data_IF_706668819235
#
_entry.id   IF_706668819235
#
_cell.length_a   1.000
_cell.length_b   1.000
_cell.length_c   1.000
_cell.angle_alpha   90.00
_cell.angle_beta   90.00
_cell.angle_gamma   90.00
#
_symmetry.space_group_name_H-M   'P 1'
#
loop_
_entity.id
_entity.type
_entity.pdbx_description
1 polymer ?
#
# COMPACT_ATOMS: atom_id res chain seq x y z
N UNK A 1 6.55 28.00 7.82
CA UNK A 1 6.91 27.04 7.36
C UNK A 1 6.42 27.82 6.06
N UNK A 2 7.65 28.11 4.31
CA UNK A 2 7.80 29.07 3.74
C UNK A 2 7.02 28.06 2.76
N UNK A 3 6.79 28.83 1.28
CA UNK A 3 6.42 28.36 -0.16
C UNK A 3 7.46 27.58 -0.50
N UNK A 4 8.48 28.10 -0.57
CA UNK A 4 9.95 26.98 -0.81
C UNK A 4 10.13 26.06 -0.16
N UNK A 5 9.71 25.88 1.17
CA UNK A 5 9.85 24.22 1.77
C UNK A 5 8.73 23.76 1.25
N UNK A 6 7.60 24.08 0.94
CA UNK A 6 6.48 23.32 0.50
C UNK A 6 6.71 22.80 -0.58
N UNK A 7 7.60 23.33 -1.75
CA UNK A 7 8.34 23.07 -2.76
C UNK A 7 9.31 22.04 -2.78
N UNK A 8 10.39 22.32 -1.92
CA UNK A 8 10.90 21.22 -1.73
C UNK A 8 10.23 19.48 -1.17
N UNK A 9 9.03 19.76 -0.49
CA UNK A 9 8.89 18.77 -0.13
C UNK A 9 8.10 18.01 -0.90
N UNK A 10 7.32 18.60 -1.80
CA UNK A 10 6.89 18.11 -2.90
C UNK A 10 7.76 17.19 -4.21
N UNK A 11 9.38 17.88 -4.14
CA UNK A 11 10.58 17.56 -4.38
C UNK A 11 11.04 16.76 -4.11
N UNK A 12 10.80 16.34 -2.85
CA UNK A 12 11.27 15.08 -1.70
C UNK A 12 10.33 13.75 -2.40
N UNK A 13 9.19 14.27 -2.34
CA UNK A 13 7.97 13.15 -3.10
C UNK A 13 8.32 12.60 -4.01
N UNK A 14 8.89 13.53 -5.45
CA UNK A 14 8.98 13.09 -6.37
C UNK A 14 10.28 11.99 -6.85
N UNK A 15 11.16 12.51 -5.78
CA UNK A 15 12.68 11.23 -4.94
C UNK A 15 12.27 10.12 -4.48
N UNK A 16 11.00 10.13 -3.73
CA UNK A 16 10.87 9.02 -3.06
C UNK A 16 9.79 8.01 -4.08
N UNK A 17 9.42 8.80 -4.87
CA UNK A 17 8.31 7.44 -6.11
C UNK A 17 9.46 7.02 -7.29
N UNK A 18 10.34 7.67 -7.48
CA UNK A 18 11.57 7.08 -8.19
C UNK A 18 12.39 5.92 -7.16
N UNK A 19 12.43 6.35 -6.31
CA UNK A 19 13.47 5.27 -5.04
C UNK A 19 12.16 4.48 -5.08
N UNK A 20 11.36 4.52 -5.11
CA UNK A 20 10.20 3.02 -4.83
C UNK A 20 10.11 2.62 -6.43
N UNK A 21 10.42 3.26 -7.45
CA UNK A 21 10.62 2.20 -8.94
C UNK A 21 11.80 1.78 -8.70
N UNK A 22 12.80 2.09 -7.93
CA UNK A 22 14.29 1.10 -8.24
C UNK A 22 14.08 -0.19 -7.34
N UNK A 23 13.00 -0.57 -6.69
CA UNK A 23 12.41 -2.05 -6.43
C UNK A 23 13.09 -2.89 -7.26
N UNK A 24 13.00 -4.29 -6.68
CA UNK A 24 13.10 -5.41 -8.29
C UNK A 24 12.15 -5.33 -8.85
N UNK A 25 12.62 -6.15 -10.64
CA UNK A 25 11.41 -6.44 -10.92
C UNK A 25 10.10 -7.07 -10.37
N UNK A 26 9.27 -6.89 -11.28
CA UNK A 26 7.76 -7.54 -10.55
C UNK A 26 7.57 -8.53 -12.01
N UNK A 27 7.24 -9.74 -11.56
CA UNK A 27 6.28 -10.01 -13.00
C UNK A 27 5.44 -9.38 -13.92
N UNK A 28 5.97 -9.79 -14.69
CA UNK A 28 5.04 -9.08 -15.75
C UNK A 28 3.63 -8.76 -15.57
N UNK A 29 2.95 -7.61 -15.72
CA UNK A 29 1.56 -7.13 -15.54
C UNK A 29 1.33 -6.85 -14.12
N UNK A 30 2.61 -7.14 -13.09
CA UNK A 30 1.83 -6.86 -11.44
C UNK A 30 2.99 -5.32 -11.61
N UNK A 31 1.65 -4.51 -10.82
CA UNK A 31 1.72 -3.52 -10.38
C UNK A 31 2.67 -2.97 -8.98
N UNK A 32 3.39 -2.39 -8.57
CA UNK A 32 3.97 -2.03 -7.42
C UNK A 32 3.24 -1.73 -6.43
N UNK A 33 2.17 -1.02 -6.77
CA UNK A 33 1.02 -1.26 -5.93
C UNK A 33 0.26 -2.26 -5.40
N UNK A 34 0.16 -3.98 -5.92
CA UNK A 34 -0.23 -5.19 -5.32
C UNK A 34 0.64 -5.17 -4.32
N UNK A 35 1.96 -4.91 -4.21
CA UNK A 35 2.68 -5.38 -2.72
C UNK A 35 1.83 -5.34 -1.35
N UNK A 36 1.66 -3.47 -1.74
CA UNK A 36 1.17 -2.96 -0.29
C UNK A 36 -0.57 -3.46 -0.22
N UNK A 37 -0.92 -4.18 -1.51
CA UNK A 37 -2.12 -4.49 -1.05
C UNK A 37 -2.28 -5.81 -0.53
N UNK A 38 -1.28 -7.12 -0.96
CA UNK A 38 -0.87 -7.97 -0.10
C UNK A 38 -0.72 -8.07 1.22
N UNK A 39 0.28 -6.85 1.95
CA UNK A 39 0.31 -6.79 2.98
C UNK A 39 -0.43 -5.86 3.93
N UNK A 40 -1.17 -5.00 3.47
CA UNK A 40 -2.20 -4.39 4.09
C UNK A 40 -3.53 -5.77 4.28
N UNK A 41 -3.98 -6.47 3.48
CA UNK A 41 -4.54 -7.83 3.27
C UNK A 41 -3.85 -8.86 4.56
N UNK A 42 -2.62 -9.32 4.57
CA UNK A 42 -2.07 -10.12 5.83
C UNK A 42 -1.82 -9.45 6.87
N UNK A 43 -1.74 -8.34 6.75
CA UNK A 43 -1.92 -7.98 8.67
C UNK A 43 -3.27 -7.47 9.20
N UNK A 44 -4.05 -7.34 8.33
CA UNK A 44 -5.67 -6.98 8.27
C UNK A 44 -5.79 -8.64 9.00
N UNK A 45 -5.57 -9.87 8.02
CA UNK A 45 -5.76 -11.00 8.52
C UNK A 45 -4.58 -11.42 9.78
N UNK A 46 -3.37 -11.40 10.04
CA UNK A 46 -2.39 -11.25 11.04
C UNK A 46 -3.62 -11.01 12.41
N UNK A 47 -4.22 -10.10 12.34
CA UNK A 47 -5.19 -9.39 13.12
C UNK A 47 -6.84 -10.28 13.85
N UNK A 48 -6.58 -11.36 13.10
CA UNK A 48 -8.33 -12.12 12.77
C UNK A 48 -8.87 -11.13 12.13
N UNK A 49 -8.92 -10.28 11.43
CA UNK A 49 -10.30 -9.84 10.27
C UNK A 49 -10.39 -10.49 9.28
N UNK A 50 -11.85 -11.13 8.77
CA UNK A 50 -12.22 -11.61 8.02
C UNK A 50 -12.19 -10.51 6.66
N UNK A 51 -11.45 -10.09 5.53
CA UNK A 51 -11.30 -8.74 5.46
C UNK A 51 -12.09 -8.52 4.11
N UNK A 52 -12.47 -7.41 3.97
CA UNK A 52 -13.65 -6.85 3.18
C UNK A 52 -12.90 -5.64 2.31
N UNK A 53 -13.58 -5.50 0.82
CA UNK A 53 -13.04 -4.05 0.29
C UNK A 53 -13.24 -3.07 0.99
N UNK A 54 -14.02 -2.91 1.62
CA UNK A 54 -13.97 -1.59 2.81
C UNK A 54 -12.97 -1.63 3.56
N UNK A 55 -12.29 -2.79 4.20
CA UNK A 55 -11.40 -2.60 5.29
C UNK A 55 -9.99 -2.41 4.63
N UNK A 56 -9.91 -2.76 3.18
CA UNK A 56 -8.81 -2.17 2.91
C UNK A 56 -8.70 -0.99 2.35
N UNK A 57 -9.63 0.02 1.96
CA UNK A 57 -10.39 0.79 1.43
C UNK A 57 -9.99 1.53 2.88
N UNK A 58 -10.14 1.69 4.31
CA UNK A 58 -10.53 1.81 5.31
C UNK A 58 -8.79 2.21 5.84
N UNK A 59 -8.03 1.18 5.65
CA UNK A 59 -6.46 0.91 5.68
C UNK A 59 -5.45 1.90 5.28
N UNK A 60 -6.21 1.40 3.78
CA UNK A 60 -5.03 2.20 2.57
C UNK A 60 -5.12 3.61 2.58
N UNK A 61 -6.60 4.52 2.99
CA UNK A 61 -7.32 5.46 2.63
C UNK A 61 -7.69 5.68 1.56
N UNK A 62 -7.56 4.29 0.49
CA UNK A 62 -8.03 4.88 -0.98
C UNK A 62 -9.41 4.27 -1.30
N UNK A 63 -9.67 5.31 -2.56
CA UNK A 63 -11.58 5.69 -2.74
C UNK A 63 -12.04 4.18 -3.22
N UNK A 64 -13.28 3.56 -2.43
CA UNK A 64 -13.46 1.90 -2.87
C UNK A 64 -13.56 1.92 -4.19
N UNK A 65 -14.19 2.81 -5.24
CA UNK A 65 -13.95 2.37 -6.66
C UNK A 65 -12.82 1.89 -6.99
N UNK A 66 -11.59 2.60 -6.67
CA UNK A 66 -10.24 2.13 -6.76
C UNK A 66 -9.42 1.02 -6.35
N UNK A 67 -9.95 0.85 -5.13
CA UNK A 67 -9.92 -0.71 -4.60
C UNK A 67 -10.29 -1.69 -5.10
N UNK A 68 -12.08 -1.54 -5.42
CA UNK A 68 -12.53 -2.69 -6.07
C UNK A 68 -12.04 -2.99 -7.38
N UNK A 69 -11.16 -1.85 -8.14
CA UNK A 69 -10.79 -2.34 -9.51
C UNK A 69 -9.23 -3.12 -9.72
N UNK A 70 -8.71 -2.78 -8.42
CA UNK A 70 -7.40 -3.43 -7.99
C UNK A 70 -7.24 -4.37 -8.06
N UNK A 71 -8.57 -4.64 -6.92
CA UNK A 71 -8.74 -6.32 -6.07
C UNK A 71 -9.43 -7.03 -7.30
N UNK A 72 -9.67 -6.90 -7.86
CA UNK A 72 -10.57 -7.70 -9.49
C UNK A 72 -9.53 -7.68 -10.16
N UNK A 73 -8.60 -6.93 -10.35
CA UNK A 73 -7.73 -7.24 -11.05
C UNK A 73 -6.47 -8.39 -10.54
N UNK A 74 -5.92 -8.14 -9.23
CA UNK A 74 -5.17 -8.81 -8.50
C UNK A 74 -6.03 -10.21 -8.53
N UNK A 75 -7.15 -10.70 -8.29
CA UNK A 75 -7.77 -11.91 -8.45
C UNK A 75 -7.88 -12.46 -9.85
N UNK A 76 -8.59 -11.51 -10.95
CA UNK A 76 -8.17 -12.00 -12.28
C UNK A 76 -6.66 -12.42 -12.47
N UNK A 77 -5.49 -12.10 -12.20
CA UNK A 77 -4.24 -12.60 -11.82
C UNK A 77 -3.55 -13.65 -10.69
N UNK A 78 -4.66 -13.70 -9.63
CA UNK A 78 -4.41 -15.04 -9.07
C UNK A 78 -3.83 -14.69 -7.98
N UNK A 79 -3.58 -13.62 -7.19
CA UNK A 79 -2.67 -13.25 -6.10
C UNK A 79 -4.29 -13.27 -4.95
N UNK A 80 -5.57 -12.82 -5.19
CA UNK A 80 -6.17 -12.74 -4.38
C UNK A 80 -7.27 -13.64 -4.67
N UNK A 81 -7.87 -14.15 -3.73
CA UNK A 81 -9.52 -14.86 -4.09
C UNK A 81 -10.44 -14.39 -3.23
N UNK A 82 -11.61 -13.75 -3.77
CA UNK A 82 -12.94 -13.94 -3.28
C UNK A 82 -13.49 -14.85 -2.54
N UNK A 83 -14.37 -14.62 -1.18
CA UNK A 83 -15.23 -15.66 -0.65
C UNK A 83 -16.26 -15.68 -0.52
N UNK A 84 -17.35 -15.58 -0.90
CA UNK A 84 -18.89 -15.22 -0.24
C UNK A 84 -18.84 -15.69 1.16
N UNK A 85 -19.84 -14.93 2.09
CA UNK A 85 -19.98 -15.25 3.34
C UNK A 85 -21.05 -16.25 2.92
N UNK A 86 -20.68 -16.98 4.19
CA UNK A 86 -21.91 -18.62 3.99
C UNK A 86 -23.45 -17.46 4.77
N UNK A 87 -22.88 -17.05 5.55
CA UNK A 87 -23.87 -16.45 6.69
C UNK A 87 -24.66 -15.16 5.58
N UNK A 88 -24.17 -14.24 4.63
CA UNK A 88 -24.79 -13.49 3.70
C UNK A 88 -23.70 -13.82 2.51
N UNK A 89 -24.49 -14.17 1.88
CA UNK A 89 -23.54 -14.25 0.08
C UNK A 89 -23.83 -12.93 -0.50
N UNK A 90 -23.47 -11.81 0.08
CA UNK A 90 -23.88 -9.87 -0.01
C UNK A 90 -22.45 -9.84 0.26
N UNK A 91 -22.09 -10.94 1.36
CA UNK A 91 -20.69 -9.83 1.67
C UNK A 91 -19.63 -11.14 0.74
N UNK A 92 -18.45 -10.10 0.75
CA UNK A 92 -17.18 -10.83 0.33
C UNK A 92 -16.22 -10.58 0.97
N UNK A 93 -15.58 -11.69 0.81
CA UNK A 93 -14.00 -11.80 1.97
C UNK A 93 -12.87 -11.60 0.60
N UNK A 94 -12.21 -10.91 1.22
CA UNK A 94 -11.04 -11.37 0.13
C UNK A 94 -9.93 -11.63 1.36
N UNK A 95 -8.93 -13.12 0.61
CA UNK A 95 -7.76 -13.31 0.89
C UNK A 95 -6.77 -13.77 0.35
N UNK A 96 -5.52 -13.56 0.46
CA UNK A 96 -4.27 -13.81 -0.21
C UNK A 96 -4.07 -15.29 -0.57
N UNK A 97 -3.52 -15.83 -1.73
CA UNK A 97 -3.84 -16.56 -2.42
C UNK A 97 -2.01 -17.27 -2.16
N UNK A 98 -1.34 -18.71 -2.02
CA UNK A 98 -0.25 -18.88 -2.24
C UNK A 98 0.53 -17.77 -2.52
N UNK A 99 0.43 -17.82 -4.47
CA UNK A 99 0.88 -16.82 -5.31
C UNK A 99 1.29 -15.75 -4.90
N UNK A 100 -0.11 -15.43 -4.20
CA UNK A 100 0.15 -13.87 -3.75
C UNK A 100 1.06 -13.82 -1.97
N UNK A 101 0.93 -14.81 -1.46
CA UNK A 101 1.90 -15.04 -0.37
C UNK A 101 3.31 -15.47 -1.04
N UNK A 102 3.13 -15.79 -1.87
CA UNK A 102 5.13 -15.84 -2.23
C UNK A 102 5.27 -14.65 -3.10
N UNK A 103 4.48 -14.15 -3.78
CA UNK A 103 4.88 -12.29 -4.27
C UNK A 103 5.03 -11.57 -2.95
N UNK A 104 4.54 -11.48 -2.09
CA UNK A 104 4.98 -11.09 -0.77
C UNK A 104 5.89 -11.20 -0.12
N UNK A 105 6.28 -12.21 0.05
CA UNK A 105 7.52 -12.85 1.05
C UNK A 105 9.22 -12.91 -0.14
N UNK A 106 8.73 -12.90 -1.13
CA UNK A 106 9.59 -12.38 -2.09
C UNK A 106 10.39 -10.92 -1.78
N UNK A 107 9.51 -9.97 -1.47
CA UNK A 107 9.78 -8.59 -1.44
C UNK A 107 10.29 -8.29 -0.05
N UNK A 108 9.34 -9.15 0.92
CA UNK A 108 9.82 -8.60 2.74
C UNK A 108 10.83 -9.00 2.91
N UNK A 109 11.10 -10.71 2.64
CA UNK A 109 11.81 -11.43 3.48
C UNK A 109 13.63 -11.54 2.66
N UNK A 110 13.55 -11.27 1.72
CA UNK A 110 14.40 -11.56 0.48
C UNK A 110 15.06 -9.99 0.15
N UNK A 111 13.99 -9.09 -0.23
CA UNK A 111 14.49 -7.92 -0.78
C UNK A 111 15.08 -6.48 0.19
N UNK A 112 13.88 -6.33 1.24
CA UNK A 112 13.85 -5.31 2.46
C UNK A 112 14.99 -5.93 3.23
N UNK A 113 15.12 -7.32 3.48
CA UNK A 113 16.42 -7.56 4.35
C UNK A 113 18.02 -7.65 4.05
N UNK A 114 17.84 -7.70 2.69
CA UNK A 114 19.05 -7.67 1.63
C UNK A 114 19.40 -5.82 1.42
N UNK A 115 18.76 -5.08 1.69
CA UNK A 115 18.40 -3.99 2.13
C UNK A 115 19.06 -3.34 2.95
N UNK A 116 19.38 -4.00 4.83
CA UNK A 116 19.56 -3.55 5.42
C UNK A 116 21.46 -2.83 5.45
N UNK A 117 22.27 -3.93 4.94
CA UNK A 117 23.63 -3.18 5.08
C UNK A 117 23.71 -1.54 4.00
N UNK A 118 22.44 -1.50 3.45
CA UNK A 118 23.29 -0.28 2.89
C UNK A 118 22.21 0.79 3.21
N UNK A 119 21.06 0.80 4.17
CA UNK A 119 20.57 2.04 4.74
C UNK A 119 21.79 2.25 6.16
N UNK A 120 22.69 1.90 6.37
CA UNK A 120 22.84 2.00 8.02
C UNK A 120 23.56 3.78 7.97
N UNK A 121 23.53 4.60 7.27
CA UNK A 121 23.72 5.87 6.91
C UNK A 121 22.19 6.59 7.74
N UNK A 122 21.26 6.10 7.47
CA UNK A 122 19.90 6.43 7.86
C UNK A 122 19.54 5.85 9.24
N UNK A 123 19.53 6.87 10.62
CA UNK A 123 19.45 6.61 11.98
C UNK A 123 17.50 6.13 11.86
N UNK A 124 16.84 5.35 12.97
CA UNK A 124 15.89 4.89 12.85
C UNK A 124 14.74 6.04 13.74
N UNK A 125 15.36 7.23 14.02
CA UNK A 125 14.91 8.29 14.28
C UNK A 125 14.73 8.97 13.12
N UNK A 126 15.85 9.10 12.25
CA UNK A 126 15.33 9.85 10.88
C UNK A 126 14.30 9.30 9.29
N UNK A 127 14.25 7.48 10.03
CA UNK A 127 13.43 6.83 8.89
C UNK A 127 12.03 7.56 9.83
N UNK A 128 11.53 6.86 11.39
CA UNK A 128 11.12 7.18 11.67
C UNK A 128 10.03 8.27 11.83
N UNK A 129 11.23 9.63 11.45
CA UNK A 129 10.70 11.20 11.51
C UNK A 129 10.30 11.39 9.62
N UNK A 130 11.13 10.39 8.87
CA UNK A 130 10.19 10.64 7.51
C UNK A 130 8.56 9.98 7.45
N UNK A 131 9.08 8.96 8.20
CA UNK A 131 7.35 8.72 7.58
C UNK A 131 6.48 9.08 8.55
N UNK A 132 6.46 9.59 9.87
CA UNK A 132 5.28 10.10 10.30
C UNK A 132 5.35 11.62 9.24
N UNK A 133 6.52 12.59 9.01
CA UNK A 133 6.03 13.20 7.94
C UNK A 133 5.25 12.95 7.00
N UNK A 134 5.74 12.17 6.09
CA UNK A 134 5.27 12.07 4.88
C UNK A 134 4.04 11.57 5.27
N UNK A 135 3.27 10.80 5.97
CA UNK A 135 2.01 10.36 6.55
C UNK A 135 1.62 11.53 6.90
N UNK A 136 1.60 12.53 7.56
CA UNK A 136 1.17 13.81 7.89
C UNK A 136 0.42 14.77 6.82
N UNK A 137 2.29 14.82 5.82
CA UNK A 137 1.76 15.24 4.42
C UNK A 137 0.87 15.06 3.67
N UNK A 138 0.80 13.37 3.43
CA UNK A 138 -0.49 12.51 2.48
C UNK A 138 -1.84 13.06 3.19
N UNK A 139 -2.29 13.47 4.28
CA UNK A 139 -3.27 13.45 5.10
C UNK A 139 -3.88 15.13 4.95
N UNK A 140 -2.74 15.73 4.98
CA UNK A 140 -3.57 17.33 4.36
C UNK A 140 -3.53 17.46 3.14
N UNK A 141 -2.99 16.77 2.39
CA UNK A 141 -3.50 16.88 1.01
C UNK A 141 -4.56 15.68 0.88
N UNK A 142 -4.77 15.16 1.54
CA UNK A 142 -6.10 14.11 1.37
C UNK A 142 -7.11 15.27 1.40
N UNK A 143 -7.84 15.82 2.97
CA UNK A 143 -8.02 16.56 3.86
C UNK A 143 -8.86 17.84 2.23
N UNK A 144 -7.62 18.48 2.35
CA UNK A 144 -7.16 19.21 1.03
C UNK A 144 -8.49 19.13 -0.31
N UNK A 145 -8.23 17.68 -0.54
CA UNK A 145 -9.06 16.86 -1.82
C UNK A 145 -10.39 16.81 -1.39
N UNK A 146 -10.91 16.61 -0.45
CA UNK A 146 -12.33 16.19 0.00
C UNK A 146 -12.85 17.66 -0.31
N UNK A 147 -12.50 18.76 0.31
CA UNK A 147 -12.58 20.17 0.61
C UNK A 147 -12.81 20.66 -1.27
N UNK A 148 -12.04 20.93 -2.12
CA UNK A 148 -12.27 20.72 -3.17
C UNK A 148 -13.47 20.27 -4.81
N UNK A 149 -13.39 18.35 -3.86
CA UNK A 149 -14.78 17.39 -4.55
C UNK A 149 -15.97 18.09 -4.01
N UNK A 150 -16.33 18.41 -3.36
CA UNK A 150 -17.40 18.85 -2.50
C UNK A 150 -18.10 20.40 -3.09
N UNK A 151 -17.57 21.11 -3.88
CA UNK A 151 -17.76 22.40 -4.56
C UNK A 151 -18.08 22.01 -5.96
#
# INVERSE_FOLDING_TARGET
MTSEIIKRMFDACYQAKRTREMLPPLPEGVRSSFIQYLDTIQSLEGQGVQVKVSDISDAMELPRPGVTRTVKEMEEKGYLKKMASEADGRVTYIAVTRKGTNLSQKYDEQYFKSLLPYMEEISDEDAECMIRTIEKFYQIMCERRKHYDER
#
